data_IF_973617690496
#
_entry.id   IF_973617690496
#
_cell.length_a   1.000
_cell.length_b   1.000
_cell.length_c   1.000
_cell.angle_alpha   90.00
_cell.angle_beta   90.00
_cell.angle_gamma   90.00
#
_symmetry.space_group_name_H-M   'P 1'
#
loop_
_entity.id
_entity.type
_entity.pdbx_description
1 polymer ?
#
# COMPACT_ATOMS: atom_id res chain seq x y z
N UNK A 1 -0.36 21.02 -19.35
CA UNK A 1 -0.46 19.67 -19.39
C UNK A 1 -1.51 18.93 -20.50
N UNK A 2 -0.11 18.21 -20.98
CA UNK A 2 -0.45 17.36 -22.02
C UNK A 2 -1.67 16.16 -22.15
N UNK A 3 -1.03 15.76 -20.33
CA UNK A 3 -2.30 14.69 -20.11
C UNK A 3 -3.98 15.09 -19.62
N UNK A 4 -4.22 15.97 -20.02
CA UNK A 4 -5.24 16.39 -19.05
C UNK A 4 -6.17 16.36 -20.30
N UNK A 5 -5.67 16.40 -21.74
CA UNK A 5 -5.95 16.50 -23.02
C UNK A 5 -6.10 14.91 -23.05
N UNK A 6 -5.24 14.16 -22.36
CA UNK A 6 -5.64 12.81 -22.95
C UNK A 6 -6.43 12.21 -22.03
N UNK A 7 -6.40 12.72 -20.55
CA UNK A 7 -8.16 12.16 -19.25
C UNK A 7 -9.56 12.44 -20.05
N UNK A 8 -9.14 13.85 -20.52
CA UNK A 8 -10.42 14.36 -21.42
C UNK A 8 -11.27 13.33 -22.50
N UNK A 9 -9.89 12.68 -22.93
CA UNK A 9 -10.62 11.84 -24.48
C UNK A 9 -10.67 10.59 -24.45
N UNK A 10 -10.48 10.02 -22.89
CA UNK A 10 -10.30 8.41 -22.50
C UNK A 10 -11.87 8.48 -22.15
N UNK A 11 -11.98 9.57 -21.47
CA UNK A 11 -13.23 9.84 -20.88
C UNK A 11 -14.70 10.32 -21.69
N UNK A 12 -14.00 10.30 -22.74
CA UNK A 12 -15.31 11.19 -23.91
C UNK A 12 -15.65 12.80 -23.99
N UNK A 13 -15.19 13.15 -22.91
CA UNK A 13 -16.00 14.79 -22.47
C UNK A 13 -15.20 15.36 -23.60
N UNK A 14 -16.22 16.75 -24.03
CA UNK A 14 -15.37 18.34 -24.66
C UNK A 14 -14.91 18.94 -23.97
N UNK A 15 -13.91 19.65 -24.00
CA UNK A 15 -13.05 20.90 -23.24
C UNK A 15 -13.98 21.98 -22.89
N UNK A 16 -15.52 22.12 -22.97
CA UNK A 16 -16.55 22.86 -22.43
C UNK A 16 -16.86 22.16 -21.13
N UNK A 17 -17.18 21.15 -21.36
CA UNK A 17 -17.62 20.33 -20.12
C UNK A 17 -16.59 20.10 -18.92
N UNK A 18 -15.35 19.63 -19.75
CA UNK A 18 -14.31 20.10 -18.64
C UNK A 18 -14.54 21.33 -17.61
N UNK A 19 -14.92 22.10 -18.57
CA UNK A 19 -14.14 23.61 -18.17
C UNK A 19 -15.79 23.76 -16.75
N UNK A 20 -17.05 23.42 -17.67
CA UNK A 20 -18.27 23.29 -16.50
C UNK A 20 -17.83 22.46 -15.26
N UNK A 21 -16.90 21.31 -15.17
CA UNK A 21 -17.28 20.73 -14.02
C UNK A 21 -16.08 21.37 -13.40
N UNK A 22 -15.34 21.59 -13.29
CA UNK A 22 -14.25 22.17 -12.59
C UNK A 22 -14.29 23.97 -12.11
N UNK A 23 -14.99 24.15 -13.17
CA UNK A 23 -15.76 25.60 -12.56
C UNK A 23 -14.74 27.00 -13.57
N UNK A 24 -14.64 26.57 -14.39
CA UNK A 24 -13.44 27.58 -15.62
C UNK A 24 -14.03 27.37 -16.91
N UNK A 25 -13.38 28.45 -17.77
CA UNK A 25 -13.69 28.55 -18.97
C UNK A 25 -12.82 27.54 -20.09
N UNK A 26 -14.10 27.55 -21.29
CA UNK A 26 -13.39 26.72 -22.22
C UNK A 26 -11.55 27.36 -23.05
N UNK A 27 -11.80 28.68 -22.61
CA UNK A 27 -9.98 29.08 -22.84
C UNK A 27 -9.47 29.06 -21.62
N UNK A 28 -9.72 28.57 -20.66
CA UNK A 28 -9.35 28.14 -19.31
C UNK A 28 -8.09 26.30 -20.10
N UNK A 29 -9.56 25.68 -20.19
CA UNK A 29 -8.89 24.21 -20.37
C UNK A 29 -8.45 24.51 -21.24
N UNK A 30 -8.42 25.24 -22.73
CA UNK A 30 -7.76 25.10 -24.02
C UNK A 30 -5.91 26.05 -23.58
N UNK A 31 -6.10 26.41 -22.50
CA UNK A 31 -4.69 27.09 -22.06
C UNK A 31 -4.17 25.99 -20.99
N UNK A 32 -4.66 25.56 -20.50
CA UNK A 32 -3.82 24.24 -19.14
C UNK A 32 -3.67 23.37 -20.14
N UNK A 33 -4.07 22.56 -21.27
CA UNK A 33 -4.26 21.72 -22.24
C UNK A 33 -2.75 21.93 -23.11
N UNK A 34 -2.17 22.80 -23.13
CA UNK A 34 -0.87 23.44 -23.90
C UNK A 34 -0.02 22.54 -23.14
N UNK A 35 1.95 21.98 -23.51
CA UNK A 35 2.70 21.91 -22.87
C UNK A 35 3.05 23.14 -21.70
N UNK A 36 3.84 22.91 -20.86
CA UNK A 36 4.53 23.85 -19.69
C UNK A 36 3.25 24.47 -19.59
N UNK A 37 2.21 24.52 -19.61
CA UNK A 37 1.12 25.74 -19.31
C UNK A 37 0.96 25.79 -17.90
N UNK A 38 1.09 26.36 -16.84
CA UNK A 38 1.73 27.33 -16.08
C UNK A 38 -0.31 27.04 -15.27
N UNK A 39 -0.43 25.98 -14.07
CA UNK A 39 -2.13 25.65 -13.93
C UNK A 39 -1.96 26.39 -12.55
N UNK A 40 -2.49 27.17 -11.60
CA UNK A 40 -2.49 27.65 -10.38
C UNK A 40 -3.41 26.09 -9.77
N UNK A 41 -2.38 25.70 -8.20
CA UNK A 41 -2.82 24.71 -7.41
C UNK A 41 -4.21 24.03 -7.01
N UNK A 42 -5.16 25.02 -6.91
CA UNK A 42 -6.35 25.03 -6.95
C UNK A 42 -7.08 24.12 -8.03
N UNK A 43 -6.86 24.87 -9.35
CA UNK A 43 -7.64 23.95 -10.36
C UNK A 43 -6.92 22.75 -10.98
N UNK A 44 -5.65 22.84 -10.43
CA UNK A 44 -4.55 21.37 -10.71
C UNK A 44 -5.19 20.40 -9.84
N UNK A 45 -5.51 20.55 -8.54
CA UNK A 45 -6.75 20.04 -7.52
C UNK A 45 -7.94 19.33 -7.73
N UNK A 46 -9.01 20.53 -8.35
CA UNK A 46 -10.20 19.94 -9.01
C UNK A 46 -10.04 19.29 -10.31
N UNK A 47 -8.86 19.42 -11.19
CA UNK A 47 -8.65 18.61 -12.08
C UNK A 47 -8.34 17.00 -11.62
N UNK A 48 -7.43 16.70 -10.75
CA UNK A 48 -6.90 15.71 -10.08
C UNK A 48 -8.40 14.88 -9.60
N UNK A 49 -8.64 15.94 -8.60
CA UNK A 49 -10.43 14.74 -8.06
C UNK A 49 -11.20 14.32 -8.94
N UNK A 50 -11.45 15.16 -10.04
CA UNK A 50 -12.41 14.76 -11.34
C UNK A 50 -12.18 13.70 -11.78
N UNK A 51 -11.08 13.61 -12.21
CA UNK A 51 -10.30 12.09 -12.62
C UNK A 51 -9.79 11.57 -11.42
N UNK A 52 -10.37 10.83 -10.60
CA UNK A 52 -10.18 10.32 -9.67
C UNK A 52 -8.43 10.01 -9.31
N UNK A 53 -7.17 11.32 -9.66
CA UNK A 53 -5.82 11.56 -9.12
C UNK A 53 -5.48 11.79 -8.07
N UNK A 54 -4.49 11.39 -7.94
CA UNK A 54 -3.88 12.92 -7.40
C UNK A 54 -3.20 13.77 -7.96
N UNK A 55 -2.67 15.26 -7.52
CA UNK A 55 -1.58 16.05 -8.20
C UNK A 55 -0.46 15.11 -8.81
N UNK A 56 0.10 14.54 -7.57
CA UNK A 56 1.62 13.84 -8.23
C UNK A 56 1.16 12.90 -9.30
N UNK A 57 -0.06 12.18 -9.32
CA UNK A 57 -0.28 11.22 -10.65
C UNK A 57 -0.10 12.03 -11.58
N UNK A 58 -0.75 13.21 -11.96
CA UNK A 58 -0.70 13.72 -12.94
C UNK A 58 0.32 14.34 -13.26
N UNK A 59 1.20 14.92 -13.14
CA UNK A 59 2.75 14.57 -12.87
C UNK A 59 3.27 13.62 -13.61
N UNK A 60 3.38 12.86 -12.72
CA UNK A 60 4.19 11.17 -13.12
C UNK A 60 3.88 10.99 -14.49
N UNK A 61 2.64 11.05 -14.97
CA UNK A 61 1.49 10.58 -15.98
C UNK A 61 2.35 12.09 -17.68
N UNK A 62 2.52 13.16 -16.89
CA UNK A 62 3.55 13.92 -17.92
C UNK A 62 4.32 13.82 -17.81
N UNK A 63 5.04 13.77 -16.77
CA UNK A 63 6.73 12.93 -17.53
C UNK A 63 6.46 11.68 -18.44
N UNK A 64 5.73 10.99 -17.91
CA UNK A 64 6.08 9.29 -18.80
C UNK A 64 5.42 9.64 -20.57
N UNK A 65 4.65 10.77 -20.95
CA UNK A 65 4.32 10.69 -21.76
C UNK A 65 5.52 11.76 -22.77
N UNK A 66 6.66 12.26 -22.31
CA UNK A 66 7.48 12.71 -23.07
C UNK A 66 8.88 11.96 -22.63
N UNK A 67 9.17 11.15 -22.59
CA UNK A 67 9.58 9.61 -22.37
C UNK A 67 9.29 9.14 -23.38
N UNK A 68 9.94 8.27 -23.61
CA UNK A 68 9.95 7.18 -24.96
C UNK A 68 8.74 5.98 -24.73
N UNK A 69 7.98 5.57 -25.50
CA UNK A 69 6.81 4.60 -25.60
C UNK A 69 7.46 3.15 -24.75
N UNK A 70 7.51 3.29 -23.22
CA UNK A 70 7.68 2.59 -22.64
C UNK A 70 7.05 2.09 -21.07
N UNK A 71 5.91 1.57 -21.24
CA UNK A 71 4.97 0.76 -20.90
C UNK A 71 3.67 0.44 -21.21
N UNK A 72 3.28 -0.43 -22.01
CA UNK A 72 1.95 -0.76 -22.67
C UNK A 72 1.20 -1.17 -21.25
N UNK A 73 1.25 -1.01 -20.07
CA UNK A 73 0.12 -1.29 -19.03
C UNK A 73 0.26 0.21 -18.07
N UNK A 74 -0.99 0.70 -18.07
CA UNK A 74 -1.73 1.52 -17.59
C UNK A 74 -1.71 1.48 -15.82
N UNK A 75 -1.62 2.69 -14.96
CA UNK A 75 -1.46 1.90 -13.76
C UNK A 75 -3.07 1.34 -13.37
N UNK A 76 -3.39 0.84 -12.16
CA UNK A 76 -4.54 -0.06 -11.66
C UNK A 76 -4.61 0.02 -10.48
N UNK A 77 -5.97 -0.28 -9.90
CA UNK A 77 -6.18 -0.08 -9.11
C UNK A 77 -6.46 -1.26 -8.67
N UNK A 78 -6.10 -1.80 -7.28
CA UNK A 78 -6.72 -3.44 -6.49
C UNK A 78 -6.53 -3.37 -5.11
N UNK A 79 -7.97 -3.80 -4.67
CA UNK A 79 -8.05 -3.92 -3.22
C UNK A 79 -7.29 -2.74 -2.31
N UNK A 80 -7.87 -1.44 -2.91
CA UNK A 80 -7.42 -0.32 -2.58
C UNK A 80 -5.49 0.15 -2.43
N UNK A 81 -4.64 -0.60 -3.17
CA UNK A 81 -3.35 -0.31 -3.30
C UNK A 81 -3.76 0.12 -5.20
N UNK A 82 -2.62 0.84 -5.42
CA UNK A 82 -2.28 1.57 -6.88
C UNK A 82 -1.30 0.66 -7.31
N UNK A 83 -1.08 0.31 -8.52
CA UNK A 83 0.05 -0.20 -9.13
C UNK A 83 0.57 0.32 -10.12
N UNK A 84 1.16 0.92 -10.62
CA UNK A 84 2.40 1.60 -11.38
C UNK A 84 3.02 0.46 -12.40
N UNK A 85 3.22 0.15 -12.97
CA UNK A 85 3.67 -1.00 -13.80
C UNK A 85 5.03 0.23 -14.31
N UNK A 86 6.50 -0.68 -13.61
CA UNK A 86 7.32 0.04 -14.46
C UNK A 86 8.66 -0.91 -15.32
N UNK A 87 9.58 -0.42 -16.18
CA UNK A 87 10.29 -1.61 -17.02
C UNK A 87 10.59 -2.56 -16.28
N UNK A 88 11.33 -2.98 -17.30
CA UNK A 88 11.88 -4.75 -16.72
C UNK A 88 10.63 -5.67 -15.70
N UNK A 89 9.24 -5.55 -16.18
CA UNK A 89 8.34 -6.49 -14.88
C UNK A 89 8.22 -5.82 -13.93
N UNK A 90 9.08 -4.97 -13.35
CA UNK A 90 8.94 -4.85 -11.50
C UNK A 90 7.08 -3.52 -11.51
N UNK A 91 6.74 -3.17 -10.24
CA UNK A 91 5.95 -2.17 -10.41
C UNK A 91 6.01 -1.70 -8.79
N UNK A 92 5.71 -0.45 -9.30
CA UNK A 92 5.63 0.69 -7.76
C UNK A 92 3.70 0.31 -7.21
N UNK A 93 3.91 0.06 -6.05
CA UNK A 93 2.75 0.03 -5.36
C UNK A 93 2.60 1.15 -4.12
N UNK A 94 1.38 1.57 -4.25
CA UNK A 94 0.92 2.77 -3.37
C UNK A 94 0.07 1.82 -2.69
N UNK A 95 0.15 1.46 -1.51
CA UNK A 95 -0.43 0.79 -0.75
C UNK A 95 -1.15 1.54 0.96
N UNK A 96 -2.52 1.12 1.26
CA UNK A 96 -2.41 1.60 2.55
C UNK A 96 -1.88 1.39 3.58
N UNK A 97 -1.26 2.60 4.02
CA UNK A 97 -0.47 2.61 5.22
C UNK A 97 -0.71 3.24 6.51
N UNK A 98 -0.38 1.90 7.59
CA UNK A 98 -1.06 1.57 8.90
C UNK A 98 0.43 2.05 9.64
N UNK A 99 0.13 3.47 10.34
CA UNK A 99 0.75 4.13 11.28
C UNK A 99 0.77 3.28 12.23
N UNK A 100 1.81 3.82 13.03
CA UNK A 100 1.55 2.70 14.41
C UNK A 100 0.57 3.74 15.62
N UNK A 101 -0.11 5.10 15.47
CA UNK A 101 -0.63 5.97 16.26
C UNK A 101 -2.11 5.76 15.50
N UNK A 102 -2.16 4.92 14.34
CA UNK A 102 -3.67 5.04 13.89
C UNK A 102 -3.70 2.62 13.90
N UNK A 103 -3.12 2.19 14.41
CA UNK A 103 -3.35 0.99 14.81
C UNK A 103 -4.40 0.45 15.35
N UNK A 104 -4.65 1.07 16.13
CA UNK A 104 -6.24 0.86 17.20
C UNK A 104 -7.15 1.24 16.66
N UNK A 105 -7.30 2.40 15.68
CA UNK A 105 -8.20 2.83 14.98
C UNK A 105 -8.68 1.55 13.90
N UNK A 106 -7.08 1.28 12.94
CA UNK A 106 -7.86 0.04 12.19
C UNK A 106 -8.35 -1.02 12.62
N UNK A 107 -7.93 -1.19 13.92
CA UNK A 107 -8.57 -3.31 14.34
C UNK A 107 -10.02 -2.74 14.98
N UNK A 108 -10.09 -1.96 15.17
CA UNK A 108 -11.88 -1.54 15.36
C UNK A 108 -12.59 -1.30 14.71
N UNK A 109 -12.04 -0.86 13.21
CA UNK A 109 -12.62 -0.48 12.15
C UNK A 109 -12.45 -1.78 10.93
N UNK A 110 -12.18 -2.75 10.80
CA UNK A 110 -11.90 -4.31 10.20
C UNK A 110 -13.31 -4.69 10.13
N UNK A 111 -14.77 -4.53 11.03
CA UNK A 111 -15.62 -5.35 10.70
C UNK A 111 -16.40 -4.22 10.39
N UNK A 112 -16.00 -2.88 9.89
CA UNK A 112 -16.70 -1.85 9.24
C UNK A 112 -16.92 -1.24 7.54
N UNK A 113 -17.42 -1.45 7.60
CA UNK A 113 -17.11 -1.24 5.49
C UNK A 113 -17.06 -0.01 5.23
N UNK A 114 -16.97 1.12 6.32
CA UNK A 114 -16.18 2.66 6.11
C UNK A 114 -15.29 3.05 6.72
N UNK A 115 -14.27 2.14 6.62
CA UNK A 115 -12.69 2.39 7.36
C UNK A 115 -12.26 3.26 6.17
N UNK A 116 -12.16 4.40 6.16
CA UNK A 116 -10.86 5.71 5.23
C UNK A 116 -9.57 5.69 5.92
N UNK A 117 -8.95 5.01 4.97
CA UNK A 117 -7.09 5.02 5.75
C UNK A 117 -6.61 6.16 4.74
N UNK A 118 -6.10 7.69 5.36
CA UNK A 118 -5.74 8.33 4.77
C UNK A 118 -4.17 8.18 3.96
N UNK A 119 -3.42 7.41 4.70
CA UNK A 119 -1.93 7.57 4.17
C UNK A 119 -1.79 6.24 3.65
N UNK A 120 -1.56 6.35 2.39
CA UNK A 120 -0.81 5.23 1.69
C UNK A 120 0.95 5.12 1.61
N UNK A 121 1.69 4.43 1.12
CA UNK A 121 3.02 4.32 0.97
C UNK A 121 3.90 3.90 -0.06
N UNK A 122 5.13 3.43 -1.09
CA UNK A 122 5.19 2.87 -1.50
C UNK A 122 6.27 1.94 -1.57
N UNK A 123 6.17 0.85 -2.08
CA UNK A 123 7.10 0.00 -2.27
C UNK A 123 7.25 -0.60 -3.73
N UNK A 124 8.82 -0.55 -4.27
CA UNK A 124 8.86 -1.47 -5.76
C UNK A 124 8.73 -3.23 -5.65
N UNK A 125 7.96 -3.46 -6.32
CA UNK A 125 8.53 -5.76 -6.22
C UNK A 125 8.32 -5.58 -7.71
N UNK A 126 8.35 -7.10 -7.89
CA UNK A 126 9.11 -7.83 -8.48
C UNK A 126 7.96 -8.58 -9.27
N UNK A 127 6.85 -8.76 -8.77
CA UNK A 127 5.62 -9.54 -9.44
C UNK A 127 4.18 -9.11 -8.73
N UNK A 128 3.38 -9.04 -9.44
CA UNK A 128 1.54 -8.86 -8.90
C UNK A 128 1.12 -10.16 -8.41
N UNK A 129 1.25 -10.19 -7.64
CA UNK A 129 -0.20 -10.93 -6.54
C UNK A 129 -1.48 -10.39 -6.51
N UNK A 130 -2.22 -11.41 -6.36
CA UNK A 130 -3.84 -11.16 -6.38
C UNK A 130 -4.59 -10.75 -5.04
N UNK A 131 -3.43 -11.14 -4.14
CA UNK A 131 -3.40 -10.73 -2.62
C UNK A 131 -3.72 -9.10 -2.30
N UNK A 132 -4.67 -8.46 -1.36
CA UNK A 132 -4.40 -7.22 -0.88
C UNK A 132 -3.08 -7.18 -0.24
N UNK A 133 -2.60 -6.01 -0.69
CA UNK A 133 -0.86 -5.73 0.27
C UNK A 133 -1.50 -4.20 1.05
N UNK A 134 -0.66 -4.39 2.24
CA UNK A 134 -0.70 -3.59 3.39
C UNK A 134 0.54 -2.73 3.42
N UNK A 135 0.60 -1.57 3.78
CA UNK A 135 2.00 -1.22 4.62
C UNK A 135 2.03 -1.14 6.19
N UNK A 136 2.93 -1.49 6.45
CA UNK A 136 2.45 -1.22 8.17
C UNK A 136 4.15 -0.98 9.04
N UNK A 137 3.65 0.28 10.03
CA UNK A 137 4.81 0.70 10.76
C UNK A 137 4.84 0.04 11.94
N UNK A 138 6.15 -0.51 11.89
CA UNK A 138 6.75 -1.10 12.92
C UNK A 138 6.50 -0.43 14.62
N UNK A 139 6.14 -1.16 15.41
CA UNK A 139 6.67 -0.80 16.96
C UNK A 139 7.45 -1.56 17.73
N UNK A 140 8.57 -0.82 18.21
CA UNK A 140 9.32 -1.54 19.24
C UNK A 140 10.59 -2.92 18.75
N UNK A 141 11.79 -2.71 18.88
CA UNK A 141 12.52 -3.53 18.65
C UNK A 141 12.71 -5.14 19.15
N UNK A 142 11.34 -5.60 18.82
CA UNK A 142 11.43 -7.30 19.26
C UNK A 142 12.05 -8.03 18.02
N UNK A 143 12.13 -7.67 16.68
CA UNK A 143 12.33 -8.02 15.44
C UNK A 143 13.89 -7.41 15.38
N UNK A 144 14.57 -6.45 16.16
CA UNK A 144 15.78 -6.04 15.93
C UNK A 144 16.98 -6.99 16.19
N UNK A 145 17.71 -7.73 15.70
CA UNK A 145 18.62 -8.43 15.97
C UNK A 145 19.98 -7.67 15.12
N UNK A 146 20.20 -6.51 14.55
CA UNK A 146 20.98 -6.18 13.53
C UNK A 146 21.51 -6.93 12.48
N UNK A 147 20.72 -8.08 12.29
CA UNK A 147 20.67 -9.14 11.28
C UNK A 147 20.52 -8.38 9.59
N UNK A 148 20.33 -8.73 8.44
CA UNK A 148 20.01 -8.76 7.55
C UNK A 148 18.58 -8.78 7.52
N UNK A 149 17.69 -9.35 8.34
CA UNK A 149 16.79 -10.23 8.66
C UNK A 149 15.71 -9.18 9.58
N UNK A 150 16.55 -8.59 10.25
CA UNK A 150 16.24 -7.21 10.94
C UNK A 150 15.18 -6.82 10.36
N UNK A 151 14.08 -6.42 11.63
CA UNK A 151 12.69 -5.28 11.20
C UNK A 151 13.08 -4.52 12.70
N UNK A 152 13.62 -3.31 12.57
CA UNK A 152 13.75 -2.50 13.71
C UNK A 152 12.93 -1.56 14.22
N UNK A 153 12.36 -0.66 15.39
CA UNK A 153 11.24 -0.32 15.27
C UNK A 153 11.23 1.21 14.58
N UNK A 154 10.34 1.46 14.07
CA UNK A 154 9.93 2.25 12.95
C UNK A 154 10.11 2.26 11.41
N UNK A 155 10.73 1.36 11.35
CA UNK A 155 10.68 0.40 10.02
C UNK A 155 9.21 0.53 9.19
N UNK A 156 9.04 0.92 8.47
CA UNK A 156 8.07 0.29 7.10
C UNK A 156 7.88 -1.18 6.20
N UNK A 157 7.16 -1.79 6.54
CA UNK A 157 6.72 -3.37 6.48
C UNK A 157 6.07 -3.30 5.18
N UNK A 158 5.88 -3.88 3.93
CA UNK A 158 5.12 -4.22 2.94
C UNK A 158 5.12 -5.64 3.61
N UNK A 159 3.38 -5.61 3.73
CA UNK A 159 2.74 -7.30 3.98
C UNK A 159 1.85 -7.91 2.91
N UNK A 160 2.29 -8.49 2.49
CA UNK A 160 0.97 -9.34 1.83
C UNK A 160 -0.07 -10.24 2.54
N UNK A 161 -0.92 -10.29 2.52
CA UNK A 161 -2.33 -10.83 3.20
C UNK A 161 -3.07 -11.92 2.69
N UNK A 162 -2.73 -13.60 3.83
CA UNK A 162 -2.81 -14.48 3.33
C UNK A 162 -4.21 -15.02 4.46
N UNK A 163 -4.38 -16.01 4.12
CA UNK A 163 -5.69 -16.88 5.19
C UNK A 163 -4.83 -17.78 6.23
N UNK A 164 -5.00 -16.80 7.09
CA UNK A 164 -4.55 -17.69 8.44
C UNK A 164 -4.64 -19.37 8.32
N UNK A 165 -5.37 -19.91 7.83
CA UNK A 165 -5.86 -21.48 8.13
C UNK A 165 -4.50 -21.53 7.15
N UNK A 166 -3.79 -21.19 6.23
CA UNK A 166 -2.58 -21.87 5.63
C UNK A 166 -1.64 -21.93 6.84
N UNK A 167 -1.45 -21.35 7.23
CA UNK A 167 -0.50 -21.54 8.35
C UNK A 167 -0.74 -23.10 9.06
N UNK A 168 -1.74 -23.05 9.64
CA UNK A 168 -1.82 -24.65 9.81
C UNK A 168 -1.51 -25.94 9.29
N UNK A 169 -1.65 -25.83 7.70
CA UNK A 169 -1.05 -27.34 7.33
C UNK A 169 0.16 -26.48 6.42
N UNK A 170 0.86 -25.41 5.96
CA UNK A 170 1.83 -25.09 5.18
C UNK A 170 2.97 -25.42 5.86
N UNK A 171 3.81 -26.05 5.59
CA UNK A 171 5.17 -25.82 6.63
C UNK A 171 6.33 -25.12 5.84
N UNK A 172 5.73 -25.01 4.52
CA UNK A 172 6.81 -23.54 3.62
C UNK A 172 6.87 -21.87 4.51
N UNK A 173 5.63 -21.77 4.94
CA UNK A 173 5.19 -20.69 5.82
C UNK A 173 6.05 -20.09 7.04
N UNK A 174 6.58 -21.30 7.40
CA UNK A 174 7.30 -21.58 8.78
C UNK A 174 8.77 -20.49 8.74
N UNK A 175 9.45 -20.00 9.63
CA UNK A 175 10.66 -19.22 9.30
C UNK A 175 10.47 -17.69 9.18
N UNK A 176 9.78 -17.12 8.41
CA UNK A 176 8.94 -16.16 7.92
C UNK A 176 8.79 -14.64 8.90
N UNK A 177 9.10 -13.81 8.57
CA UNK A 177 8.22 -12.64 9.14
C UNK A 177 7.17 -11.89 8.91
N UNK A 178 6.17 -11.89 9.97
CA UNK A 178 4.84 -11.86 9.35
C UNK A 178 4.40 -10.43 10.72
N UNK A 179 3.16 -9.42 9.76
CA UNK A 179 2.06 -8.68 10.62
C UNK A 179 1.21 -9.45 11.49
N UNK A 180 1.25 -9.96 12.41
CA UNK A 180 -0.51 -10.49 12.74
C UNK A 180 -0.99 -9.37 13.27
N UNK A 181 -2.23 -9.15 12.92
CA UNK A 181 -3.41 -8.10 13.67
C UNK A 181 -4.33 -8.80 14.41
N UNK A 182 -4.20 -8.62 15.91
CA UNK A 182 -5.10 -9.39 16.62
C UNK A 182 -6.14 -8.41 17.26
N UNK A 183 -7.02 -9.08 17.76
CA UNK A 183 -7.77 -8.20 18.50
C UNK A 183 -7.92 -6.83 19.37
N UNK A 184 -6.78 -7.07 20.07
CA UNK A 184 -6.04 -5.77 20.82
C UNK A 184 -4.31 -5.35 20.74
N UNK A 185 -4.09 -5.77 19.63
CA UNK A 185 -2.66 -4.96 19.14
C UNK A 185 -2.48 -5.48 17.59
N UNK A 186 -1.48 -4.93 17.17
CA UNK A 186 -0.56 -5.26 15.98
C UNK A 186 0.80 -5.72 15.88
N UNK A 187 1.37 -6.94 16.05
CA UNK A 187 2.64 -7.36 16.14
C UNK A 187 3.64 -7.85 14.92
N UNK A 188 4.79 -7.88 14.97
CA UNK A 188 5.99 -8.57 14.15
C UNK A 188 6.29 -9.32 15.07
N UNK A 189 6.12 -10.92 14.17
CA UNK A 189 6.86 -11.62 14.60
C UNK A 189 7.53 -12.30 13.52
N UNK A 190 8.67 -13.37 13.73
CA UNK A 190 8.77 -14.77 12.96
C UNK A 190 7.62 -15.49 13.59
N UNK A 191 7.21 -16.59 12.76
CA UNK A 191 6.09 -17.70 12.71
C UNK A 191 7.04 -18.58 12.65
N UNK A 192 7.49 -19.72 13.93
CA UNK A 192 8.29 -21.30 13.91
C UNK A 192 7.31 -22.04 13.65
N UNK A 193 6.06 -22.15 14.19
CA UNK A 193 5.02 -23.18 13.80
C UNK A 193 4.05 -22.80 14.36
N UNK A 194 2.94 -24.15 14.32
CA UNK A 194 1.52 -24.16 14.86
C UNK A 194 1.09 -25.36 15.80
N UNK A 195 0.57 -25.15 17.18
CA UNK A 195 0.18 -26.40 17.57
C UNK A 195 -1.00 -26.62 17.58
N UNK A 196 -1.26 -27.48 17.17
CA UNK A 196 -2.89 -28.65 16.73
C UNK A 196 -3.89 -28.60 17.55
N UNK A 197 -3.12 -28.97 19.20
CA UNK A 197 -4.08 -28.81 19.88
C UNK A 197 -4.04 -27.86 20.79
N UNK A 198 -3.32 -26.76 21.29
CA UNK A 198 -4.03 -25.69 21.46
C UNK A 198 -4.28 -24.50 20.34
N UNK A 199 -4.24 -24.87 19.53
CA UNK A 199 -4.48 -24.25 17.81
C UNK A 199 -3.72 -22.65 18.47
N UNK A 200 -2.54 -22.86 18.36
CA UNK A 200 -1.54 -21.77 18.87
C UNK A 200 -0.51 -21.20 17.51
N UNK A 201 -0.68 -20.70 17.19
CA UNK A 201 0.76 -19.76 16.64
C UNK A 201 2.15 -20.33 17.32
N UNK A 202 2.90 -20.44 16.99
CA UNK A 202 4.48 -20.09 17.54
C UNK A 202 4.92 -18.88 17.35
N UNK A 203 5.57 -17.84 18.47
CA UNK A 203 5.56 -16.14 18.01
C UNK A 203 6.88 -16.44 18.57
N UNK A 204 8.52 -16.12 17.53
CA UNK A 204 9.46 -15.90 17.43
C UNK A 204 9.95 -14.58 17.53
N UNK A 205 10.70 -13.79 18.49
CA UNK A 205 11.04 -13.07 18.16
C UNK A 205 12.84 -12.92 18.51
N UNK A 206 13.07 -12.22 17.00
CA UNK A 206 14.44 -12.06 16.36
C UNK A 206 15.52 -11.72 17.57
N UNK A 207 14.97 -10.93 18.05
CA UNK A 207 15.47 -9.89 19.06
C UNK A 207 15.85 -10.62 20.46
N UNK A 208 17.22 -11.32 21.02
CA UNK A 208 17.20 -12.21 21.94
C UNK A 208 17.29 -11.57 23.19
N UNK A 209 17.11 -10.26 23.27
CA UNK A 209 17.26 -9.51 24.86
C UNK A 209 16.30 -10.09 25.73
N UNK A 210 16.40 -10.29 26.95
CA UNK A 210 15.56 -10.97 28.11
C UNK A 210 14.20 -10.19 27.95
N UNK A 211 13.84 -9.07 27.66
CA UNK A 211 12.51 -8.69 27.38
C UNK A 211 11.72 -8.98 26.56
N UNK A 212 12.47 -9.66 25.24
CA UNK A 212 11.40 -10.23 24.72
C UNK A 212 11.53 -11.66 24.43
N UNK A 213 10.77 -12.59 24.83
CA UNK A 213 10.67 -14.02 25.00
C UNK A 213 9.46 -14.32 24.16
N UNK A 214 9.90 -15.38 23.36
CA UNK A 214 8.76 -16.39 22.37
C UNK A 214 7.28 -16.56 23.16
N UNK A 215 6.34 -16.83 22.18
CA UNK A 215 4.79 -17.05 23.31
C UNK A 215 4.10 -17.74 21.83
N UNK A 216 3.15 -18.12 23.00
CA UNK A 216 2.52 -18.94 22.04
C UNK A 216 0.97 -18.38 21.63
N UNK A 217 0.27 -17.93 20.55
CA UNK A 217 -0.97 -16.90 20.05
C UNK A 217 -1.66 -17.16 19.57
N UNK A 218 -3.13 -17.76 20.92
CA UNK A 218 -4.47 -18.30 20.14
C UNK A 218 -4.44 -17.66 18.30
N UNK A 219 -4.69 -18.77 17.39
CA UNK A 219 -4.76 -18.36 16.12
C UNK A 219 -6.61 -17.57 15.92
N UNK A 220 -7.38 -17.97 16.90
CA UNK A 220 -9.01 -17.30 16.89
C UNK A 220 -8.79 -15.92 17.37
N UNK A 221 -7.48 -15.32 18.16
CA UNK A 221 -7.36 -13.95 18.36
C UNK A 221 -6.70 -13.18 17.40
N UNK A 222 -6.15 -13.55 16.16
CA UNK A 222 -5.62 -13.59 14.93
C UNK A 222 -6.38 -12.85 14.00
N UNK A 223 -7.01 -11.74 13.78
CA UNK A 223 -8.28 -11.17 12.95
C UNK A 223 -7.37 -11.41 11.60
N UNK A 224 -6.40 -11.13 11.14
CA UNK A 224 -5.84 -11.07 9.08
C UNK A 224 -4.20 -11.30 9.97
N UNK A 225 -3.81 -11.98 9.01
CA UNK A 225 -2.16 -12.26 8.82
C UNK A 225 -1.41 -11.50 7.47
N UNK A 226 -0.50 -11.09 7.55
CA UNK A 226 0.64 -10.68 6.45
C UNK A 226 1.15 -11.22 6.34
N UNK A 227 1.82 -11.82 5.35
CA UNK A 227 3.36 -12.40 4.89
C UNK A 227 4.25 -10.90 4.67
N UNK A 228 5.59 -10.50 5.17
CA UNK A 228 6.53 -9.79 4.79
C UNK A 228 6.99 -10.19 3.52
N UNK A 229 6.68 -8.69 2.66
CA UNK A 229 7.68 -9.12 1.24
C UNK A 229 8.87 -8.44 1.39
N UNK A 230 8.73 -7.33 1.93
CA UNK A 230 9.73 -6.08 1.52
C UNK A 230 9.76 -5.32 2.91
N UNK A 231 10.80 -4.58 3.01
CA UNK A 231 11.19 -3.46 3.90
C UNK A 231 11.41 -2.93 3.99
N UNK A 232 11.13 -1.09 4.33
CA UNK A 232 12.41 0.24 4.52
C UNK A 232 12.43 0.82 5.97
N UNK A 233 13.66 1.32 6.43
CA UNK A 233 14.15 1.81 7.29
C UNK A 233 14.60 3.18 7.42
#
# INVERSE_FOLDING_TARGET
>A
MYIIKQLRRKNNISQSQLGKEIGVSLRTIQLYERKDANIPIKNLTKIAEYFGLTIAELYMHEVNDMGEAYTKRQPFTKHGSVFYPLEHGKYLVMAPLILVEWQKKYIENLRKDNFSNPFQGGFIIDFLTEEPHRIFEVSGDSMNDSSAESIPNKAYVLGLEIKKELLTRNETLWHQSYILVCADRIICKQLTGYNKEKKTLQCHNLNTSPEFQDFELLLEEVLQVFKIEKKQF
#
